data_IF_955637732297
#
_entry.id   IF_955637732297
#
_cell.length_a   1.000
_cell.length_b   1.000
_cell.length_c   1.000
_cell.angle_alpha   90.00
_cell.angle_beta   90.00
_cell.angle_gamma   90.00
#
_symmetry.space_group_name_H-M   'P 1'
#
loop_
_entity.id
_entity.type
_entity.pdbx_description
1 polymer ?
#
# COMPACT_ATOMS: atom_id res chain seq x y z
N UNK A 1 41.18 -23.81 -31.09
CA UNK A 1 40.31 -24.08 -30.42
C UNK A 1 39.82 -24.25 -28.87
N UNK A 2 41.18 -24.49 -27.62
CA UNK A 2 40.87 -24.39 -26.91
C UNK A 2 40.28 -22.89 -26.08
N UNK A 3 41.03 -21.63 -26.75
CA UNK A 3 40.76 -20.13 -26.59
C UNK A 3 39.57 -19.99 -26.93
N UNK A 4 39.07 -20.55 -27.74
CA UNK A 4 37.62 -20.18 -28.34
C UNK A 4 36.34 -20.83 -27.28
N UNK A 5 36.42 -22.09 -27.10
CA UNK A 5 36.23 -22.46 -26.12
C UNK A 5 35.86 -21.88 -24.82
N UNK A 6 36.96 -21.38 -24.34
CA UNK A 6 37.21 -20.39 -22.64
C UNK A 6 36.62 -19.36 -22.93
N UNK A 7 36.67 -18.20 -24.01
CA UNK A 7 35.67 -17.40 -24.64
C UNK A 7 34.50 -17.30 -24.58
N UNK A 8 33.89 -18.55 -25.14
CA UNK A 8 32.38 -18.87 -25.04
C UNK A 8 31.99 -19.16 -23.64
N UNK A 9 32.67 -19.72 -22.77
CA UNK A 9 32.38 -20.11 -21.56
C UNK A 9 31.93 -18.83 -20.59
N UNK A 10 33.01 -17.70 -20.97
CA UNK A 10 32.80 -16.86 -20.29
C UNK A 10 31.65 -15.95 -20.37
N UNK A 11 31.04 -15.72 -21.61
CA UNK A 11 29.82 -14.92 -22.51
C UNK A 11 28.67 -15.55 -21.26
N UNK A 12 28.45 -17.08 -21.73
CA UNK A 12 27.59 -17.96 -20.91
C UNK A 12 27.06 -18.02 -19.56
N UNK A 13 28.54 -17.31 -18.86
CA UNK A 13 28.46 -16.99 -17.22
C UNK A 13 27.87 -15.99 -16.93
N UNK A 14 28.86 -15.04 -17.78
CA UNK A 14 27.87 -13.44 -17.74
C UNK A 14 26.69 -12.85 -17.78
N UNK A 15 25.97 -13.73 -18.50
CA UNK A 15 24.07 -13.75 -18.61
C UNK A 15 23.64 -14.02 -17.42
N UNK A 16 24.44 -14.79 -16.40
CA UNK A 16 23.40 -15.23 -15.42
C UNK A 16 23.07 -13.98 -14.30
N UNK A 17 23.31 -13.14 -14.55
CA UNK A 17 23.04 -12.21 -13.76
C UNK A 17 22.30 -10.68 -14.36
N UNK A 18 21.90 -11.30 -15.88
CA UNK A 18 20.61 -10.59 -17.06
C UNK A 18 19.84 -10.96 -16.58
N UNK A 19 19.53 -10.89 -15.78
CA UNK A 19 17.55 -11.10 -15.14
C UNK A 19 16.81 -9.87 -15.16
N UNK A 20 15.66 -9.77 -15.89
CA UNK A 20 15.38 -8.24 -15.75
C UNK A 20 14.69 -8.55 -14.58
N UNK A 21 15.47 -7.22 -13.80
CA UNK A 21 14.98 -6.60 -12.45
C UNK A 21 13.58 -6.76 -12.31
N UNK A 22 13.69 -8.11 -10.97
CA UNK A 22 11.97 -8.05 -10.57
C UNK A 22 11.77 -7.17 -8.93
N UNK A 23 11.45 -5.53 -10.24
CA UNK A 23 10.39 -4.34 -9.78
C UNK A 23 9.10 -5.44 -9.46
N UNK A 24 8.65 -6.28 -8.27
CA UNK A 24 7.13 -5.80 -8.41
C UNK A 24 6.59 -4.81 -8.80
N UNK A 25 5.93 -4.77 -9.66
CA UNK A 25 5.92 -3.57 -10.40
C UNK A 25 4.89 -2.70 -9.09
N UNK A 26 5.14 -1.70 -9.24
CA UNK A 26 4.78 -0.58 -8.17
C UNK A 26 2.98 -0.75 -7.50
N UNK A 27 3.78 -1.05 -5.57
CA UNK A 27 2.64 -1.54 -4.91
C UNK A 27 1.54 -0.79 -5.37
N UNK A 28 0.37 -1.61 -5.74
CA UNK A 28 -0.91 -0.93 -6.38
C UNK A 28 -1.46 0.10 -4.44
N UNK A 29 -1.04 1.62 -4.87
CA UNK A 29 -1.54 1.77 -3.87
C UNK A 29 -3.20 1.81 -3.65
N UNK A 30 -3.64 1.81 -2.14
CA UNK A 30 -4.70 1.43 -1.62
C UNK A 30 -5.50 2.73 -1.96
N UNK A 31 -6.79 2.47 -2.41
CA UNK A 31 -8.04 3.43 -1.83
C UNK A 31 -7.73 4.54 -0.89
N UNK A 32 -8.02 5.50 -0.98
CA UNK A 32 -8.02 6.90 0.20
C UNK A 32 -9.79 6.01 1.16
N UNK A 33 -9.31 6.12 2.16
CA UNK A 33 -10.48 5.42 3.03
C UNK A 33 -11.71 6.24 2.70
N UNK A 34 -11.67 7.19 2.72
CA UNK A 34 -12.94 8.07 2.30
C UNK A 34 -14.13 7.62 1.45
N UNK A 35 -13.26 7.28 0.40
CA UNK A 35 -14.11 6.75 -1.04
C UNK A 35 -15.10 5.53 -0.55
N UNK A 36 -15.00 4.90 0.87
CA UNK A 36 -15.89 4.00 1.28
C UNK A 36 -15.39 2.56 0.87
N UNK A 37 -16.31 1.74 1.47
CA UNK A 37 -16.27 0.04 1.23
C UNK A 37 -17.38 0.00 -0.16
N UNK A 38 -18.45 0.60 -0.16
CA UNK A 38 -19.51 0.28 -1.08
C UNK A 38 -20.21 -0.52 -0.61
N UNK A 39 -20.54 -0.69 0.66
CA UNK A 39 -21.33 -2.23 1.44
C UNK A 39 -22.20 -1.08 2.35
N UNK A 40 -23.17 -1.75 2.89
CA UNK A 40 -24.11 -1.59 3.87
C UNK A 40 -23.54 -1.63 5.21
N UNK A 41 -22.50 -2.02 5.12
CA UNK A 41 -21.96 -2.23 6.87
C UNK A 41 -21.37 -1.04 7.12
N UNK A 42 -20.76 0.21 6.23
CA UNK A 42 -20.35 1.37 6.49
C UNK A 42 -20.97 2.21 7.86
N UNK A 43 -20.25 2.81 8.39
CA UNK A 43 -20.85 3.86 9.87
C UNK A 43 -21.77 4.62 9.03
N UNK A 44 -23.11 5.33 9.56
CA UNK A 44 -23.84 6.10 8.96
C UNK A 44 -23.93 7.40 9.24
N UNK A 45 -22.70 7.56 10.12
CA UNK A 45 -22.41 8.94 10.81
C UNK A 45 -21.62 10.03 9.80
N UNK A 46 -20.85 9.22 8.93
CA UNK A 46 -20.45 10.21 7.64
C UNK A 46 -20.61 9.43 6.16
N UNK A 47 -20.38 10.42 5.23
CA UNK A 47 -21.00 9.66 3.70
C UNK A 47 -19.49 9.69 3.12
N UNK A 48 -19.89 8.52 2.51
CA UNK A 48 -19.11 8.09 1.28
C UNK A 48 -18.93 8.69 0.25
N UNK A 49 -17.40 8.65 -0.02
CA UNK A 49 -16.66 9.94 -0.86
C UNK A 49 -16.40 11.73 -0.14
N UNK A 50 -17.28 11.63 0.88
CA UNK A 50 -16.93 12.89 1.58
C UNK A 50 -16.12 12.68 2.53
N UNK A 51 -14.39 13.16 1.99
CA UNK A 51 -13.61 13.60 3.28
C UNK A 51 -13.30 14.20 4.55
N UNK A 52 -14.40 15.12 4.10
CA UNK A 52 -14.77 16.34 5.62
C UNK A 52 -15.32 15.76 6.67
N UNK A 53 -15.85 15.33 5.70
CA UNK A 53 -17.33 14.09 6.74
C UNK A 53 -17.08 13.04 7.40
N UNK A 54 -15.75 12.41 6.79
CA UNK A 54 -15.23 11.13 6.97
C UNK A 54 -13.87 11.47 8.42
N UNK A 55 -13.34 12.40 7.87
CA UNK A 55 -12.52 13.40 9.37
C UNK A 55 -13.20 13.51 10.02
N UNK A 56 -14.04 14.53 10.24
CA UNK A 56 -14.80 14.68 11.68
C UNK A 56 -15.64 13.81 12.55
N UNK A 57 -15.92 12.39 11.54
CA UNK A 57 -16.45 10.89 12.17
C UNK A 57 -15.55 10.60 12.93
N UNK A 58 -14.41 10.34 12.47
CA UNK A 58 -12.66 10.26 13.13
C UNK A 58 -12.47 10.60 14.49
N UNK A 59 -12.50 12.09 14.16
CA UNK A 59 -12.35 13.04 15.51
C UNK A 59 -13.00 12.83 16.25
N UNK A 60 -14.16 12.56 16.05
CA UNK A 60 -15.79 12.45 17.09
C UNK A 60 -15.07 10.84 18.04
N UNK A 61 -14.90 10.04 16.97
CA UNK A 61 -14.67 8.75 17.44
C UNK A 61 -12.81 9.00 18.17
N UNK A 62 -11.99 9.66 17.85
CA UNK A 62 -10.84 9.50 18.67
C UNK A 62 -11.28 10.32 20.41
N UNK A 63 -11.83 11.38 20.09
CA UNK A 63 -12.54 12.16 21.53
C UNK A 63 -13.28 11.19 22.47
N UNK A 64 -14.50 10.86 21.75
CA UNK A 64 -15.93 10.12 22.60
C UNK A 64 -14.99 8.77 23.28
N UNK A 65 -13.96 7.89 22.27
CA UNK A 65 -14.01 6.60 22.17
C UNK A 65 -12.98 5.88 23.17
N UNK A 66 -11.76 6.62 22.56
CA UNK A 66 -10.57 6.14 22.68
C UNK A 66 -9.50 7.13 23.38
N UNK A 67 -9.90 8.60 23.84
CA UNK A 67 -9.72 9.18 24.77
C UNK A 67 -9.47 9.51 26.38
N UNK A 68 -9.98 8.21 26.97
CA UNK A 68 -9.78 8.55 28.45
C UNK A 68 -9.66 9.52 29.58
N UNK A 69 -8.80 10.47 28.84
CA UNK A 69 -8.82 11.85 29.42
C UNK A 69 -10.20 12.98 29.65
N UNK A 70 -10.81 12.66 28.18
CA UNK A 70 -11.98 13.10 28.00
C UNK A 70 -13.35 13.10 29.24
N UNK A 71 -12.80 11.95 30.00
CA UNK A 71 -14.13 11.49 30.43
C UNK A 71 -13.83 11.47 32.07
N UNK A 72 -12.76 12.28 32.73
CA UNK A 72 -12.71 12.41 34.02
C UNK A 72 -12.46 14.04 34.25
N UNK A 73 -13.16 15.03 33.65
CA UNK A 73 -13.49 16.15 33.92
C UNK A 73 -14.72 16.31 34.30
#
# INVERSE_FOLDING_TARGET
MKKIIAATAIVFLASACSEKPQSAGGVKGDAAPYTGTGKAYAESNWKQGDKASWESALKVRAQNGQNDYSKTN
#
